data_IF_014649508786
#
_entry.id   IF_014649508786
#
_cell.length_a   1.000
_cell.length_b   1.000
_cell.length_c   1.000
_cell.angle_alpha   90.00
_cell.angle_beta   90.00
_cell.angle_gamma   90.00
#
_symmetry.space_group_name_H-M   'P 1'
#
loop_
_entity.id
_entity.type
_entity.pdbx_description
1 polymer ?
#
# COMPACT_ATOMS: atom_id res chain seq x y z
N UNK A 1 7.49 8.49 -27.67
CA UNK A 1 8.79 8.15 -26.18
C UNK A 1 7.80 7.07 -25.77
N UNK A 2 7.85 6.06 -25.29
CA UNK A 2 7.48 5.19 -24.43
C UNK A 2 7.90 5.60 -23.34
N UNK A 3 6.76 6.36 -22.42
CA UNK A 3 7.09 6.51 -21.00
C UNK A 3 7.06 5.73 -20.20
N UNK A 4 7.52 6.02 -19.06
CA UNK A 4 7.93 4.79 -18.14
C UNK A 4 6.43 4.73 -17.44
N UNK A 5 5.81 3.39 -17.35
CA UNK A 5 4.46 3.32 -16.72
C UNK A 5 4.09 2.60 -15.46
N UNK A 6 5.12 2.88 -15.21
CA UNK A 6 5.55 2.31 -13.46
C UNK A 6 6.81 3.10 -12.55
N UNK A 7 7.08 3.04 -11.12
CA UNK A 7 8.19 2.98 -10.82
C UNK A 7 8.56 2.22 -10.00
N UNK A 8 9.17 1.97 -9.46
CA UNK A 8 10.30 1.11 -8.61
C UNK A 8 11.24 1.63 -7.25
N UNK A 9 11.76 0.82 -6.71
CA UNK A 9 12.58 0.68 -5.84
C UNK A 9 13.03 0.13 -4.67
N UNK A 10 13.82 0.18 -3.56
CA UNK A 10 14.99 -0.77 -3.01
C UNK A 10 14.28 -0.66 -1.62
N UNK A 11 14.53 -1.85 -0.79
CA UNK A 11 14.46 -1.51 0.46
C UNK A 11 16.01 -1.11 1.37
N UNK A 12 15.44 -0.53 2.57
CA UNK A 12 16.25 -0.19 3.15
C UNK A 12 16.68 -0.92 4.57
N UNK A 13 17.74 -1.41 4.79
CA UNK A 13 18.00 -1.79 6.51
C UNK A 13 19.44 -1.21 7.19
N UNK A 14 18.96 -1.08 8.16
CA UNK A 14 19.84 0.04 8.83
C UNK A 14 20.35 1.21 8.23
N UNK A 15 19.65 2.02 7.47
CA UNK A 15 19.67 3.24 6.64
C UNK A 15 20.54 2.94 4.89
N UNK A 16 20.81 1.89 4.79
CA UNK A 16 21.37 1.40 4.00
C UNK A 16 20.32 1.26 3.20
N UNK A 17 20.73 1.36 1.51
CA UNK A 17 19.86 0.28 0.45
C UNK A 17 20.41 -0.72 0.07
N UNK A 18 19.42 -2.09 0.22
CA UNK A 18 19.75 -3.41 0.08
C UNK A 18 19.53 -3.54 -1.11
N UNK A 19 20.62 -4.68 -2.08
CA UNK A 19 21.19 -4.50 -3.34
C UNK A 19 21.35 -6.25 -3.13
N UNK A 20 21.62 -6.62 -4.57
CA UNK A 20 22.18 -8.17 -4.93
C UNK A 20 20.52 -8.95 -4.92
N UNK A 21 20.59 -9.76 -4.05
CA UNK A 21 19.41 -10.90 -3.91
C UNK A 21 18.38 -10.57 -2.97
N UNK A 22 18.14 -8.96 -3.04
CA UNK A 22 16.61 -8.66 -2.60
C UNK A 22 15.60 -8.66 -3.24
N UNK A 23 14.04 -8.68 -3.09
CA UNK A 23 13.51 -7.92 -3.48
C UNK A 23 13.07 -6.66 -4.10
N UNK A 24 12.20 -6.34 -5.36
CA UNK A 24 11.91 -5.18 -5.39
C UNK A 24 10.81 -4.44 -5.27
N UNK A 25 10.37 -3.17 -4.78
CA UNK A 25 8.95 -3.27 -4.73
C UNK A 25 8.57 -2.47 -5.78
N UNK A 26 7.13 -1.81 -6.59
CA UNK A 26 6.96 -1.33 -7.70
C UNK A 26 5.44 -0.98 -7.34
N UNK A 27 5.41 0.30 -8.42
CA UNK A 27 3.79 0.89 -8.55
C UNK A 27 2.98 1.52 -9.57
N UNK A 28 2.20 0.68 -10.61
CA UNK A 28 1.95 1.50 -11.61
C UNK A 28 1.88 3.02 -11.66
N UNK A 29 1.62 3.51 -12.68
CA UNK A 29 1.48 4.74 -12.73
C UNK A 29 0.45 5.07 -13.32
N UNK A 30 -0.60 6.34 -13.89
CA UNK A 30 -1.80 6.39 -14.44
C UNK A 30 -1.75 5.95 -15.96
N UNK A 31 -0.69 6.43 -16.71
CA UNK A 31 0.07 5.66 -17.80
C UNK A 31 -0.36 4.52 -17.85
N UNK A 32 -0.47 3.79 -17.59
CA UNK A 32 -0.68 2.44 -17.58
C UNK A 32 -1.95 1.88 -17.58
N UNK A 33 -2.63 2.70 -16.98
CA UNK A 33 -4.07 2.27 -17.03
C UNK A 33 -4.63 1.98 -15.75
N UNK A 34 -6.35 1.52 -15.70
CA UNK A 34 -6.35 0.84 -14.70
C UNK A 34 -6.61 -0.04 -13.82
N UNK A 35 -6.06 -0.43 -12.91
CA UNK A 35 -5.48 -1.91 -12.56
C UNK A 35 -6.34 -2.04 -11.16
N UNK A 36 -8.02 -1.72 -11.58
CA UNK A 36 -8.83 -2.09 -10.49
C UNK A 36 -8.87 -3.79 -10.57
N UNK A 37 -9.35 -4.26 -9.45
CA UNK A 37 -9.27 -5.72 -8.76
C UNK A 37 -10.79 -6.08 -8.20
N UNK A 38 -11.47 -6.75 -9.03
CA UNK A 38 -12.55 -7.36 -8.09
C UNK A 38 -12.41 -9.24 -8.50
N UNK A 39 -12.76 -10.23 -7.98
CA UNK A 39 -12.76 -11.93 -8.24
C UNK A 39 -13.57 -11.88 -9.11
N UNK A 40 -15.05 -10.92 -9.33
CA UNK A 40 -16.20 -11.10 -10.67
C UNK A 40 -15.47 -10.36 -11.64
N UNK A 41 -14.72 -9.60 -11.87
CA UNK A 41 -14.65 -8.63 -13.05
C UNK A 41 -13.10 -9.00 -13.35
N UNK A 42 -13.41 -9.14 -15.21
CA UNK A 42 -11.79 -9.68 -16.19
C UNK A 42 -11.37 -7.88 -16.09
N UNK A 43 -10.43 -8.01 -15.49
CA UNK A 43 -9.15 -6.41 -16.57
C UNK A 43 -8.06 -7.20 -16.75
N UNK A 44 -8.23 -7.04 -17.92
CA UNK A 44 -6.83 -7.94 -18.80
C UNK A 44 -6.21 -6.55 -19.65
N UNK A 45 -6.29 -5.67 -19.33
CA UNK A 45 -5.69 -4.56 -19.41
C UNK A 45 -4.35 -4.82 -17.75
N UNK A 46 -4.69 -4.88 -16.33
CA UNK A 46 -4.39 -5.03 -15.62
C UNK A 46 -3.41 -7.15 -15.31
N UNK A 47 -4.30 -7.84 -15.99
CA UNK A 47 -3.55 -8.81 -16.15
C UNK A 47 -2.27 -8.83 -16.91
N UNK A 48 -2.24 -8.23 -18.28
CA UNK A 48 -1.23 -8.27 -18.99
C UNK A 48 -0.10 -7.27 -18.36
N UNK A 49 -0.48 -6.27 -17.98
CA UNK A 49 0.42 -5.40 -17.27
C UNK A 49 1.36 -6.01 -16.13
N UNK A 50 0.62 -6.52 -15.33
CA UNK A 50 0.99 -7.61 -14.23
C UNK A 50 1.70 -8.75 -14.76
N UNK A 51 1.14 -9.62 -16.10
CA UNK A 51 2.17 -10.70 -15.87
C UNK A 51 3.90 -10.06 -16.73
N UNK A 52 3.57 -9.15 -17.50
CA UNK A 52 5.01 -8.11 -17.92
C UNK A 52 5.81 -8.08 -16.61
N UNK A 53 5.64 -7.81 -15.68
CA UNK A 53 6.35 -7.16 -14.31
C UNK A 53 7.04 -8.61 -13.27
N UNK A 54 5.58 -9.25 -13.70
CA UNK A 54 5.33 -10.64 -12.83
C UNK A 54 7.16 -11.62 -13.15
N UNK A 55 7.25 -11.03 -14.48
CA UNK A 55 8.56 -12.01 -14.82
C UNK A 55 8.89 -13.45 -14.27
N UNK A 56 7.61 -14.38 -14.94
CA UNK A 56 7.33 -15.41 -14.85
C UNK A 56 6.71 -16.55 -13.28
N UNK A 57 7.11 -14.61 -12.14
CA UNK A 57 6.44 -15.39 -11.00
C UNK A 57 5.01 -15.22 -10.95
N UNK A 58 4.12 -15.82 -10.26
CA UNK A 58 2.48 -15.92 -10.03
C UNK A 58 2.00 -14.70 -9.33
N UNK A 59 1.41 -13.79 -10.01
CA UNK A 59 0.76 -12.92 -9.42
C UNK A 59 -0.42 -13.37 -8.19
N UNK A 60 0.14 -12.66 -7.29
CA UNK A 60 -1.37 -12.82 -5.70
C UNK A 60 -1.86 -11.84 -5.76
N UNK A 61 -3.69 -11.47 -5.25
CA UNK A 61 -3.74 -10.49 -4.89
C UNK A 61 -5.16 -10.90 -4.02
N UNK A 62 -5.54 -9.86 -3.37
CA UNK A 62 -6.86 -10.39 -2.45
C UNK A 62 -7.92 -9.31 -3.47
N UNK A 63 -9.48 -9.27 -3.01
CA UNK A 63 -9.88 -8.26 -2.97
C UNK A 63 -10.26 -7.25 -1.77
N UNK A 64 -10.10 -5.98 -2.03
CA UNK A 64 -9.54 -5.05 -0.71
C UNK A 64 -11.15 -4.74 -0.17
N UNK A 65 -10.74 -4.62 1.12
CA UNK A 65 -12.17 -4.21 2.26
C UNK A 65 -12.09 -2.92 2.81
N UNK A 66 -10.21 -2.47 2.86
CA UNK A 66 -10.27 -1.28 4.00
C UNK A 66 -10.18 -1.92 5.46
N UNK A 67 -9.48 -3.26 5.26
CA UNK A 67 -9.97 -3.85 7.16
C UNK A 67 -8.18 -3.70 7.42
N UNK A 68 -7.87 -5.27 8.89
CA UNK A 68 -6.89 -5.15 9.09
C UNK A 68 -6.59 -6.60 8.70
N UNK A 69 -7.14 -6.88 7.69
CA UNK A 69 -7.01 -8.79 7.50
C UNK A 69 -5.42 -8.88 6.56
N UNK A 70 -4.77 -9.81 7.09
CA UNK A 70 -3.85 -9.86 6.31
C UNK A 70 -3.43 -11.53 6.46
N UNK A 71 -3.03 -12.01 4.59
CA UNK A 71 -2.95 -13.68 5.10
C UNK A 71 -1.78 -14.16 4.76
N UNK A 72 -1.17 -14.73 5.15
CA UNK A 72 0.12 -15.23 5.26
C UNK A 72 0.00 -16.70 4.33
N UNK A 73 0.79 -16.82 3.34
CA UNK A 73 0.39 -17.72 2.05
C UNK A 73 1.56 -18.26 1.45
N UNK A 74 2.02 -19.47 1.27
CA UNK A 74 2.53 -20.37 -0.07
C UNK A 74 2.21 -20.21 -1.39
N UNK A 75 1.13 -20.15 -1.51
CA UNK A 75 0.34 -20.28 -2.73
C UNK A 75 -0.83 -19.38 -3.44
N UNK A 76 -0.83 -19.15 -4.69
CA UNK A 76 -1.99 -18.67 -4.54
C UNK A 76 -3.44 -18.98 -4.44
N UNK A 77 -3.40 -20.49 -4.60
CA UNK A 77 -4.71 -20.92 -4.41
C UNK A 77 -5.32 -21.23 -3.08
N UNK A 78 -4.58 -20.38 -2.31
CA UNK A 78 -5.02 -20.17 -0.83
C UNK A 78 -5.64 -18.69 -0.72
N UNK A 79 -5.81 -17.98 -1.66
CA UNK A 79 -6.25 -16.92 -1.87
C UNK A 79 -7.56 -16.35 -2.74
N UNK A 80 -8.04 -17.92 -3.11
CA UNK A 80 -9.25 -17.74 -4.05
C UNK A 80 -10.02 -17.33 -3.25
N UNK A 81 -10.95 -16.26 -3.70
CA UNK A 81 -12.67 -15.54 -3.29
C UNK A 81 -12.21 -14.91 -1.74
N UNK A 82 -11.09 -14.70 -1.30
CA UNK A 82 -11.00 -14.07 -0.71
C UNK A 82 -10.35 -12.85 -0.12
N UNK A 83 -11.21 -12.01 0.53
CA UNK A 83 -10.99 -10.22 0.90
C UNK A 83 -10.14 -10.04 2.30
N UNK A 84 -9.36 -9.09 2.03
CA UNK A 84 -8.29 -8.39 2.91
C UNK A 84 -7.42 -7.57 2.45
N UNK A 85 -6.70 -6.85 2.95
CA UNK A 85 -6.06 -5.80 2.77
C UNK A 85 -4.41 -6.04 2.75
N UNK A 86 -4.20 -6.96 3.00
CA UNK A 86 -2.55 -6.92 2.95
C UNK A 86 -2.36 -9.13 2.72
N UNK A 87 -1.29 -9.29 1.92
CA UNK A 87 -0.62 -10.13 1.40
C UNK A 87 1.30 -10.26 1.81
N UNK A 88 1.62 -11.36 2.92
CA UNK A 88 2.77 -11.81 3.29
C UNK A 88 3.30 -12.79 2.72
N UNK A 89 4.71 -13.23 2.37
CA UNK A 89 4.99 -14.51 2.23
C UNK A 89 6.47 -15.17 2.07
N UNK A 90 6.95 -15.91 2.41
CA UNK A 90 8.17 -16.64 1.77
C UNK A 90 8.78 -16.93 0.39
N UNK A 91 7.37 -17.33 -0.14
CA UNK A 91 7.70 -17.49 -1.81
C UNK A 91 8.24 -16.91 -2.51
N UNK A 92 9.05 -16.75 -3.10
CA UNK A 92 9.59 -16.12 -4.06
C UNK A 92 9.32 -16.35 -5.42
N UNK A 93 8.68 -17.21 -5.81
CA UNK A 93 7.95 -17.48 -6.72
C UNK A 93 6.16 -16.65 -7.24
N UNK A 94 5.92 -16.24 -6.05
CA UNK A 94 4.63 -15.10 -5.78
C UNK A 94 4.84 -13.67 -5.69
N UNK A 95 4.03 -12.91 -6.73
CA UNK A 95 4.52 -11.66 -6.27
C UNK A 95 3.25 -10.52 -5.70
N UNK A 96 3.00 -10.53 -4.48
CA UNK A 96 1.95 -9.98 -3.72
C UNK A 96 1.48 -8.84 -4.50
N UNK A 97 -0.01 -8.37 -4.89
CA UNK A 97 -0.25 -7.30 -5.30
C UNK A 97 -1.55 -6.58 -4.63
N UNK A 98 -0.76 -5.47 -4.36
CA UNK A 98 -2.68 -4.77 -3.89
C UNK A 98 -3.21 -3.37 -4.59
N UNK A 99 -4.13 -2.95 -4.56
CA UNK A 99 -4.50 -1.77 -6.00
C UNK A 99 -4.72 -0.76 -4.64
N UNK A 100 -4.27 0.45 -5.02
CA UNK A 100 -5.01 1.98 -4.84
C UNK A 100 -4.86 2.86 -5.34
N UNK A 101 -5.57 4.06 -4.63
CA UNK A 101 -6.13 5.38 -5.15
C UNK A 101 -6.30 6.19 -4.15
N UNK A 102 -5.14 7.15 -4.08
CA UNK A 102 -5.06 7.73 -2.32
C UNK A 102 -4.81 7.11 -1.46
N UNK A 103 -5.30 6.11 -1.15
CA UNK A 103 -4.88 4.75 -0.24
C UNK A 103 -3.29 4.36 -0.45
N UNK A 104 -2.42 4.07 0.97
CA UNK A 104 -1.08 4.27 1.20
C UNK A 104 -0.78 2.52 0.57
N UNK A 105 -0.06 2.47 -0.39
CA UNK A 105 0.72 1.05 -0.52
C UNK A 105 1.62 0.85 0.65
N UNK A 106 1.70 -0.05 1.68
CA UNK A 106 3.17 -0.62 2.19
C UNK A 106 3.98 -1.69 1.70
N UNK A 107 5.20 -1.95 1.56
CA UNK A 107 6.14 -2.91 0.92
C UNK A 107 6.54 -3.32 2.14
N UNK A 108 7.15 -4.41 2.03
CA UNK A 108 7.53 -4.90 3.75
C UNK A 108 8.34 -6.24 2.97
N UNK A 109 9.49 -6.02 3.50
CA UNK A 109 10.77 -7.22 3.80
C UNK A 109 11.33 -7.39 5.21
N UNK A 110 11.60 -8.64 5.40
CA UNK A 110 11.88 -9.32 6.32
C UNK A 110 13.51 -10.15 5.97
N UNK A 111 14.72 -9.14 5.44
CA UNK A 111 16.01 -10.05 5.45
C UNK A 111 16.33 -11.57 5.81
N UNK A 112 16.47 -11.39 6.97
CA UNK A 112 16.87 -12.65 7.66
C UNK A 112 16.06 -14.08 7.53
N UNK A 113 14.30 -13.83 7.39
CA UNK A 113 14.08 -14.86 7.14
C UNK A 113 13.15 -15.12 5.62
N UNK A 114 13.41 -13.86 4.77
CA UNK A 114 13.23 -13.94 3.29
C UNK A 114 11.57 -13.00 3.46
N UNK A 115 10.98 -13.29 4.08
CA UNK A 115 9.48 -12.68 4.21
C UNK A 115 9.38 -11.20 3.36
N UNK A 116 8.22 -11.13 2.48
CA UNK A 116 7.92 -9.93 1.97
C UNK A 116 7.01 -10.11 1.73
N UNK A 117 6.10 -8.65 1.23
CA UNK A 117 4.54 -8.84 0.74
C UNK A 117 4.07 -6.73 0.84
N UNK A 118 2.87 -7.25 0.87
CA UNK A 118 2.13 -5.62 -0.02
C UNK A 118 1.22 -5.29 1.04
N UNK A 119 1.03 -4.11 1.49
CA UNK A 119 -0.77 -4.47 2.04
C UNK A 119 -0.95 -2.95 1.52
N UNK A 120 -2.56 -2.87 1.86
CA UNK A 120 -2.87 -1.30 1.49
C UNK A 120 -3.73 -0.83 2.41
N UNK A 121 -3.06 0.72 2.92
CA UNK A 121 -3.55 1.31 3.96
C UNK A 121 -4.45 2.15 3.60
N UNK A 122 -5.55 2.30 3.57
CA UNK A 122 -6.01 3.74 3.58
C UNK A 122 -6.63 4.24 5.53
N UNK A 123 -7.41 5.21 5.35
CA UNK A 123 -7.90 5.22 6.73
C UNK A 123 -8.34 4.26 7.87
N UNK A 124 -9.35 3.29 7.57
CA UNK A 124 -9.69 2.48 8.24
C UNK A 124 -8.52 1.39 8.55
N UNK A 125 -7.89 0.82 7.62
CA UNK A 125 -6.70 0.28 7.39
C UNK A 125 -5.59 0.51 8.11
N UNK A 126 -5.08 2.04 8.66
CA UNK A 126 -4.41 2.39 8.98
C UNK A 126 -3.29 1.26 10.38
N UNK A 127 -2.47 1.23 10.38
CA UNK A 127 -1.74 0.08 11.66
C UNK A 127 -1.67 -1.14 10.97
N UNK A 128 -2.55 -1.80 9.77
CA UNK A 128 -2.36 -3.30 9.16
C UNK A 128 -0.92 -3.47 9.14
N UNK A 129 -0.03 -2.52 9.04
CA UNK A 129 1.78 -3.24 8.95
C UNK A 129 2.09 -3.68 10.22
N UNK A 130 1.70 -3.44 11.16
CA UNK A 130 2.11 -3.90 12.65
C UNK A 130 1.31 -5.27 12.83
N UNK A 131 0.22 -4.90 12.19
CA UNK A 131 -0.91 -6.95 11.92
C UNK A 131 -0.16 -7.89 10.81
N UNK A 132 0.65 -7.16 9.98
CA UNK A 132 0.96 -7.92 9.22
C UNK A 132 2.81 -8.21 9.50
N UNK A 133 3.56 -7.55 10.66
CA UNK A 133 4.39 -7.98 11.04
C UNK A 133 4.00 -8.68 12.31
N UNK A 134 2.98 -9.13 13.32
CA UNK A 134 3.12 -9.52 13.97
C UNK A 134 2.55 -10.96 13.52
N UNK A 135 1.81 -11.35 12.78
CA UNK A 135 1.15 -12.20 11.81
C UNK A 135 3.05 -12.85 10.99
N UNK A 136 3.60 -12.14 10.55
CA UNK A 136 4.95 -12.59 10.03
C UNK A 136 5.72 -13.38 11.42
N UNK A 137 5.41 -12.91 12.52
CA UNK A 137 6.27 -13.19 13.69
C UNK A 137 5.87 -14.59 14.09
N UNK A 138 4.76 -14.79 14.23
CA UNK A 138 3.89 -16.05 14.50
C UNK A 138 3.89 -17.21 13.45
N UNK A 139 3.99 -16.62 12.13
CA UNK A 139 4.04 -17.69 11.08
C UNK A 139 5.36 -18.21 10.48
N UNK A 140 6.16 -17.13 10.66
CA UNK A 140 8.06 -17.26 9.73
C UNK A 140 8.94 -17.22 11.27
N UNK A 141 8.69 -16.49 12.49
CA UNK A 141 9.66 -16.66 13.54
C UNK A 141 10.50 -15.56 12.92
N UNK A 142 9.98 -14.11 12.50
CA UNK A 142 10.47 -12.91 12.22
C UNK A 142 10.82 -12.83 13.47
N UNK A 143 11.79 -11.38 13.32
CA UNK A 143 11.84 -10.63 14.47
C UNK A 143 11.55 -9.39 13.61
N UNK A 144 10.53 -8.47 14.40
CA UNK A 144 10.15 -7.03 13.98
C UNK A 144 11.04 -6.02 13.74
N UNK A 145 12.48 -6.09 14.70
CA UNK A 145 13.24 -5.29 14.45
C UNK A 145 14.14 -5.54 12.93
N UNK A 146 13.58 -6.62 12.45
CA UNK A 146 14.56 -6.54 11.46
C UNK A 146 13.67 -6.15 9.74
N UNK A 147 12.51 -5.72 9.77
CA UNK A 147 11.19 -5.46 9.05
C UNK A 147 11.85 -4.27 8.43
N UNK A 148 11.90 -4.38 7.03
CA UNK A 148 12.53 -2.75 5.93
C UNK A 148 10.87 -2.40 6.04
N UNK A 149 10.73 -1.33 5.87
CA UNK A 149 9.50 -0.96 5.81
C UNK A 149 9.71 0.10 4.45
N UNK A 150 8.92 0.16 3.09
CA UNK A 150 8.72 1.33 2.64
C UNK A 150 7.01 1.75 2.37
N UNK A 151 6.84 3.16 2.49
CA UNK A 151 5.43 3.39 2.60
C UNK A 151 5.62 4.44 1.21
N UNK A 152 4.81 3.55 0.70
CA UNK A 152 4.81 4.15 -1.12
C UNK A 152 3.55 5.41 -1.54
N UNK A 153 3.79 5.61 -2.57
CA UNK A 153 3.29 7.14 -2.98
C UNK A 153 1.47 7.03 -2.56
N UNK A 154 0.80 8.09 -1.83
CA UNK A 154 0.20 8.13 -1.31
C UNK A 154 -0.94 9.74 -1.37
N UNK A 155 -2.04 9.71 -0.81
CA UNK A 155 -1.99 11.12 -0.61
C UNK A 155 -1.65 11.52 0.85
N UNK A 156 -1.02 12.87 0.90
CA UNK A 156 -0.54 13.46 1.50
C UNK A 156 -1.30 14.10 2.62
N UNK A 157 -1.20 14.76 3.78
CA UNK A 157 -1.72 15.82 4.51
C UNK A 157 -2.02 17.08 3.96
N UNK A 158 -1.55 17.70 2.62
CA UNK A 158 -1.27 18.65 2.05
C UNK A 158 -3.14 18.66 1.34
N UNK A 159 -3.50 17.55 0.76
CA UNK A 159 -4.45 17.40 0.02
C UNK A 159 -5.72 16.24 1.17
N UNK A 160 -5.07 15.87 2.02
CA UNK A 160 -6.26 14.72 2.64
C UNK A 160 -6.94 15.51 3.98
N UNK A 161 -7.72 15.64 3.27
CA UNK A 161 -8.97 16.67 4.43
C UNK A 161 -9.65 15.44 4.84
N UNK A 162 -10.07 15.54 6.09
CA UNK A 162 -10.98 14.85 6.84
C UNK A 162 -11.83 15.45 7.62
N UNK A 163 -12.94 15.02 8.49
CA UNK A 163 -13.69 15.29 9.41
C UNK A 163 -13.25 16.02 11.05
N UNK A 164 -14.10 16.12 11.68
CA UNK A 164 -13.33 16.47 13.28
C UNK A 164 -13.56 14.97 13.59
N UNK A 165 -14.67 14.26 13.98
CA UNK A 165 -14.62 13.01 14.14
C UNK A 165 -13.50 12.14 13.90
N UNK A 166 -12.98 11.92 12.71
CA UNK A 166 -11.78 11.39 12.48
C UNK A 166 -10.48 11.73 12.39
N UNK A 167 -10.50 13.45 12.72
CA UNK A 167 -9.23 13.62 13.07
C UNK A 167 -9.35 13.54 15.13
N UNK A 168 -10.07 13.46 15.55
CA UNK A 168 -9.97 12.97 16.93
C UNK A 168 -9.71 11.75 17.05
N UNK A 169 -10.25 10.50 16.26
CA UNK A 169 -9.77 9.30 16.47
C UNK A 169 -8.40 9.07 16.27
N UNK A 170 -7.89 9.91 15.26
CA UNK A 170 -6.31 9.92 14.85
C UNK A 170 -5.27 10.09 15.59
N UNK A 171 -5.72 11.20 16.32
CA UNK A 171 -5.08 12.46 17.44
C UNK A 171 -5.05 10.66 18.99
N UNK A 172 -6.21 10.07 18.90
CA UNK A 172 -6.29 9.56 20.40
C UNK A 172 -5.67 8.06 20.03
N UNK A 173 -5.62 7.41 18.82
CA UNK A 173 -5.37 6.27 18.64
C UNK A 173 -3.79 6.21 18.16
N UNK A 174 -3.36 6.82 17.58
CA UNK A 174 -2.28 6.86 16.44
C UNK A 174 -1.34 7.96 17.83
N UNK A 175 -1.38 9.55 16.86
CA UNK A 175 -0.35 10.50 17.41
C UNK A 175 -1.11 12.03 17.36
N UNK A 176 -1.08 13.05 17.94
CA UNK A 176 -1.44 13.98 17.81
C UNK A 176 -1.06 14.88 16.54
N UNK A 177 0.39 14.55 16.30
CA UNK A 177 0.98 15.15 15.17
C UNK A 177 0.64 14.51 13.29
N UNK A 178 -0.46 13.26 13.60
CA UNK A 178 -0.61 12.96 12.45
C UNK A 178 -1.89 13.52 12.08
N UNK A 179 -1.96 14.85 12.35
CA UNK A 179 -2.99 15.49 12.44
C UNK A 179 -2.87 17.20 12.28
N UNK A 180 -3.10 17.77 11.47
CA UNK A 180 -2.62 19.35 11.46
C UNK A 180 -3.54 19.99 10.88
N UNK A 181 -3.97 20.93 11.49
CA UNK A 181 -5.29 22.00 11.31
C UNK A 181 -4.56 23.10 10.59
N UNK A 182 -4.86 23.43 9.75
CA UNK A 182 -5.17 24.81 8.80
C UNK A 182 -6.45 24.91 8.32
N UNK A 183 -6.76 26.83 8.54
CA UNK A 183 -7.70 27.37 8.04
C UNK A 183 -8.95 26.75 7.95
N UNK A 184 -9.17 25.86 9.20
CA UNK A 184 -10.16 25.74 10.37
C UNK A 184 -10.59 24.29 9.57
N UNK A 185 -9.87 23.70 9.09
CA UNK A 185 -10.23 22.47 8.17
C UNK A 185 -9.01 21.46 8.83
N UNK A 186 -9.02 20.06 9.08
CA UNK A 186 -8.49 18.83 9.10
C UNK A 186 -7.50 18.43 7.96
N UNK A 187 -6.53 18.31 8.37
CA UNK A 187 -5.71 16.96 7.21
C UNK A 187 -4.85 16.22 8.00
N UNK A 188 -4.77 14.75 7.33
CA UNK A 188 -4.40 13.75 7.90
C UNK A 188 -3.31 13.31 7.12
N UNK A 189 -2.34 12.89 7.97
CA UNK A 189 -1.06 12.39 7.60
C UNK A 189 -0.88 10.74 7.79
N UNK A 190 -1.33 9.86 6.55
CA UNK A 190 -1.18 8.67 7.13
C UNK A 190 0.17 7.70 7.15
N UNK A 191 1.09 8.61 6.93
CA UNK A 191 2.52 8.47 6.87
C UNK A 191 2.81 8.39 8.66
N UNK A 192 2.21 9.58 9.37
CA UNK A 192 2.78 9.69 10.64
C UNK A 192 2.37 8.65 11.64
N UNK A 193 0.99 8.61 11.13
CA UNK A 193 0.34 7.39 11.97
C UNK A 193 0.55 6.15 11.84
N UNK A 194 0.62 5.52 10.67
CA UNK A 194 1.90 4.21 10.02
C UNK A 194 3.30 3.95 11.24
N UNK A 195 3.87 5.16 10.56
CA UNK A 195 5.42 5.50 11.40
C UNK A 195 4.99 5.53 13.02
N UNK A 196 4.45 6.19 13.37
CA UNK A 196 4.35 6.12 15.15
C UNK A 196 4.20 4.74 15.19
N UNK A 197 2.94 3.78 14.74
CA UNK A 197 2.63 2.64 14.95
C UNK A 197 3.45 1.59 15.03
N UNK A 198 4.61 1.50 14.08
CA UNK A 198 5.84 0.65 13.62
C UNK A 198 6.92 1.04 14.80
N UNK A 199 6.86 2.03 15.04
CA UNK A 199 7.77 2.43 16.06
C UNK A 199 7.66 2.30 17.53
N UNK A 200 6.20 2.31 18.02
CA UNK A 200 5.56 1.60 19.24
C UNK A 200 5.86 0.36 19.31
N UNK A 201 5.59 -0.41 17.92
CA UNK A 201 5.72 -1.86 17.70
C UNK A 201 7.47 -2.15 18.38
N UNK A 202 8.42 -1.28 17.66
CA UNK A 202 9.84 -1.51 18.06
C UNK A 202 10.38 -1.76 16.65
N UNK A 203 9.75 -1.39 15.70
CA UNK A 203 10.46 -1.53 14.24
C UNK A 203 11.38 -0.32 14.18
N UNK A 204 12.86 -0.74 13.74
CA UNK A 204 14.06 0.11 13.85
C UNK A 204 13.91 1.53 12.79
N UNK A 205 13.94 2.54 13.26
CA UNK A 205 13.51 3.74 12.41
C UNK A 205 14.16 4.33 11.13
N UNK A 206 15.42 3.59 11.28
CA UNK A 206 16.60 3.21 10.21
C UNK A 206 15.73 2.59 8.68
N UNK A 207 14.97 1.66 9.06
CA UNK A 207 14.46 0.74 8.59
C UNK A 207 13.04 1.08 7.62
N UNK A 208 12.92 2.33 7.87
CA UNK A 208 11.41 2.52 7.46
C UNK A 208 11.66 3.53 6.59
N UNK A 209 10.92 4.16 5.29
CA UNK A 209 11.06 4.87 4.17
C UNK A 209 9.80 5.09 3.50
N UNK A 210 9.53 6.52 3.58
CA UNK A 210 8.04 6.95 3.19
C UNK A 210 8.25 7.90 1.51
N UNK A 211 7.66 7.61 0.81
CA UNK A 211 7.30 8.24 -0.37
C UNK A 211 7.46 9.73 -0.48
N UNK A 212 7.52 11.20 -1.01
CA UNK A 212 7.38 12.30 -0.85
C UNK A 212 6.80 12.56 -2.29
N UNK A 213 6.38 11.73 -2.86
CA UNK A 213 5.07 12.07 -3.72
C UNK A 213 3.27 12.07 -3.13
N UNK A 214 3.03 12.77 -3.07
CA UNK A 214 1.68 12.98 -3.11
C UNK A 214 0.79 12.38 -4.17
N UNK A 215 -0.09 11.55 -4.14
CA UNK A 215 -1.11 11.24 -5.38
C UNK A 215 -2.22 12.11 -5.82
N UNK A 216 -2.48 12.56 -4.89
CA UNK A 216 -3.67 14.16 -4.96
C UNK A 216 -2.49 14.92 -6.17
N UNK A 217 -1.59 15.45 -5.50
CA UNK A 217 -0.92 16.80 -5.85
C UNK A 217 -0.25 16.33 -7.25
N UNK A 218 0.70 14.92 -7.58
CA UNK A 218 0.78 14.60 -8.68
C UNK A 218 0.25 14.16 -9.89
N UNK A 219 -0.17 14.47 -11.07
CA UNK A 219 -0.70 14.23 -12.09
C UNK A 219 -0.23 12.43 -12.86
N UNK A 220 0.85 12.35 -12.42
CA UNK A 220 1.38 10.64 -12.70
C UNK A 220 0.70 9.89 -12.03
N UNK A 221 -0.34 9.99 -11.34
CA UNK A 221 -1.02 8.85 -10.13
C UNK A 221 -2.25 9.18 -10.41
N UNK A 222 -3.02 8.06 -10.66
CA UNK A 222 -4.65 8.14 -10.29
C UNK A 222 -4.84 8.51 -8.81
N UNK A 223 -5.84 9.48 -8.51
CA UNK A 223 -6.34 10.00 -7.24
C UNK A 223 -8.08 10.15 -6.92
N UNK A 224 -8.04 9.19 -6.27
CA UNK A 224 -9.71 9.01 -5.93
C UNK A 224 -9.98 10.64 -5.36
N UNK A 225 -9.54 11.47 -4.51
CA UNK A 225 -9.85 12.48 -4.28
C UNK A 225 -9.98 13.81 -5.06
N UNK A 226 -8.51 13.68 -6.24
CA UNK A 226 -8.45 14.53 -7.22
C UNK A 226 -9.49 14.50 -8.39
N UNK A 227 -9.87 12.86 -8.75
CA UNK A 227 -10.11 12.53 -10.14
C UNK A 227 -12.09 12.62 -10.13
N UNK A 228 -12.25 12.73 -8.34
CA UNK A 228 -14.00 12.75 -7.84
C UNK A 228 -14.19 13.85 -7.42
N UNK A 229 -13.15 14.56 -7.54
CA UNK A 229 -13.71 16.26 -7.03
C UNK A 229 -14.80 17.18 -7.50
N UNK A 230 -15.20 16.82 -8.76
CA UNK A 230 -15.93 17.76 -9.87
C UNK A 230 -17.73 16.74 -9.66
N UNK A 231 -17.63 15.59 -9.32
CA UNK A 231 -18.70 14.74 -9.01
C UNK A 231 -19.49 14.93 -8.02
N UNK A 232 -20.77 14.37 -8.48
CA UNK A 232 -22.45 14.59 -7.53
C UNK A 232 -21.88 14.29 -6.23
N UNK A 233 -21.95 14.71 -5.04
CA UNK A 233 -21.58 14.17 -3.80
C UNK A 233 -22.48 13.15 -3.41
N UNK A 234 -23.80 12.98 -3.56
CA UNK A 234 -24.42 11.90 -3.27
C UNK A 234 -24.44 10.13 -4.47
N UNK A 235 -23.56 10.66 -5.41
CA UNK A 235 -22.72 9.94 -6.03
C UNK A 235 -22.01 8.52 -5.52
N UNK A 236 -22.67 7.30 -5.92
CA UNK A 236 -21.98 6.06 -5.13
C UNK A 236 -20.93 5.95 -5.20
N UNK A 237 -19.73 5.35 -4.70
CA UNK A 237 -18.51 4.52 -4.92
C UNK A 237 -18.52 3.83 -5.97
N UNK A 238 -19.69 3.04 -6.39
CA UNK A 238 -19.32 1.90 -7.91
C UNK A 238 -19.85 3.16 -8.86
N UNK A 239 -20.64 3.86 -8.76
CA UNK A 239 -20.39 4.80 -10.00
C UNK A 239 -19.16 5.32 -10.18
N UNK A 240 -18.80 6.10 -8.95
CA UNK A 240 -17.37 6.70 -9.45
C UNK A 240 -16.03 5.85 -9.63
N UNK A 241 -16.50 4.54 -9.80
CA UNK A 241 -15.00 3.81 -9.80
C UNK A 241 -14.51 4.36 -11.54
N UNK A 242 -15.56 4.49 -12.58
CA UNK A 242 -15.14 5.00 -13.44
C UNK A 242 -14.45 6.38 -14.77
N UNK A 243 -14.72 7.19 -12.99
CA UNK A 243 -14.01 8.49 -13.17
C UNK A 243 -11.96 8.81 -12.51
N UNK A 244 -12.07 7.21 -11.48
CA UNK A 244 -10.76 7.71 -11.38
C UNK A 244 -9.85 6.48 -11.52
N UNK A 245 -8.59 6.48 -11.76
CA UNK A 245 -7.42 5.53 -12.22
C UNK A 245 -6.60 5.09 -10.73
N UNK A 246 -6.92 3.80 -10.54
CA UNK A 246 -6.82 3.00 -9.67
C UNK A 246 -4.87 2.45 -10.11
N UNK A 247 -4.06 2.83 -9.23
CA UNK A 247 -2.56 1.84 -9.29
C UNK A 247 -2.40 0.59 -8.84
N UNK A 248 -2.01 -0.63 -9.63
CA UNK A 248 -1.54 -1.74 -8.92
C UNK A 248 -0.08 -1.34 -8.00
N UNK A 249 -0.14 -1.90 -7.10
CA UNK A 249 1.66 -2.11 -6.36
C UNK A 249 2.02 -3.47 -5.75
N UNK A 250 2.98 -3.66 -5.65
CA UNK A 250 3.53 -5.25 -5.73
C UNK A 250 5.08 -4.99 -4.95
N UNK A 251 5.52 -5.79 -4.87
CA UNK A 251 6.65 -6.81 -4.36
C UNK A 251 6.95 -7.96 -4.64
N UNK A 252 8.26 -8.08 -5.69
CA UNK A 252 8.68 -8.77 -6.28
C UNK A 252 10.18 -9.55 -6.01
N UNK A 253 10.21 -10.49 -6.27
CA UNK A 253 11.70 -11.12 -6.24
C UNK A 253 12.42 -10.87 -7.01
#
# INVERSE_FOLDING_TARGET
MNGVDFITGQFYFHGKPLSGNAPCWGMSLKSAGNMSFRWNELNSLREKFLRERAEGKQVCAVELIHSHTVYAVDSVSELNDLQGDGIITQNRNLMPVVTVADCMPIFLYEPVNGVFGTLHSGWKGTGIVCDAIVKAEQTFGCDRRNFCVVMGPHIHDCCYRIDEERAQYFRVNFTPDCVKEKDGAFYLSLAQANRHALLELGVCDDNIVCSTECTCCSERFGSFRRQTAGLPPDMSLEEKRQYFTVQAAWVRW
#
